data_IF_789594613692
#
_entry.id   IF_789594613692
#
_cell.length_a   1.000
_cell.length_b   1.000
_cell.length_c   1.000
_cell.angle_alpha   90.00
_cell.angle_beta   90.00
_cell.angle_gamma   90.00
#
_symmetry.space_group_name_H-M   'P 1'
#
loop_
_entity.id
_entity.type
_entity.pdbx_description
1 polymer ?
#
# COMPACT_ATOMS: atom_id res chain seq x y z
N UNK A 1 -32.04 -7.58 17.52
CA UNK A 1 -31.08 -8.57 17.35
C UNK A 1 -30.18 -7.74 16.45
N UNK A 2 -28.80 -6.88 16.45
CA UNK A 2 -28.44 -6.11 15.79
C UNK A 2 -27.65 -6.76 14.67
N UNK A 3 -28.00 -7.39 13.85
CA UNK A 3 -27.06 -7.69 12.71
C UNK A 3 -25.89 -7.38 12.34
N UNK A 4 -24.92 -6.41 13.12
CA UNK A 4 -23.64 -5.81 12.46
C UNK A 4 -23.01 -6.54 12.17
N UNK A 5 -23.02 -7.00 10.95
CA UNK A 5 -22.57 -7.86 9.61
C UNK A 5 -21.24 -6.81 9.85
N UNK A 6 -20.12 -7.22 10.28
CA UNK A 6 -18.82 -6.55 10.05
C UNK A 6 -18.96 -5.08 9.10
N UNK A 7 -18.23 -4.30 9.29
CA UNK A 7 -18.42 -3.01 8.48
C UNK A 7 -17.49 -3.23 7.40
N UNK A 8 -17.53 -2.19 6.37
CA UNK A 8 -17.70 -2.42 5.19
C UNK A 8 -15.96 -2.54 5.29
N UNK A 9 -15.43 -1.83 5.70
CA UNK A 9 -13.57 -2.23 5.92
C UNK A 9 -12.89 -3.78 6.62
N UNK A 10 -14.08 -3.94 7.08
CA UNK A 10 -14.05 -5.51 7.66
C UNK A 10 -14.13 -6.78 6.67
N UNK A 11 -15.71 -6.52 6.07
CA UNK A 11 -15.83 -7.23 4.86
C UNK A 11 -14.55 -6.95 3.97
N UNK A 12 -13.86 -5.63 3.64
CA UNK A 12 -12.73 -5.93 2.37
C UNK A 12 -11.60 -6.32 2.96
N UNK A 13 -11.20 -6.17 4.20
CA UNK A 13 -10.05 -6.75 4.95
C UNK A 13 -10.18 -8.39 4.18
N UNK A 14 -11.40 -8.95 4.96
CA UNK A 14 -11.38 -10.21 4.72
C UNK A 14 -11.56 -10.95 3.75
N UNK A 15 -11.77 -10.24 2.26
CA UNK A 15 -11.85 -10.69 0.60
C UNK A 15 -10.71 -10.94 0.62
N UNK A 16 -11.31 -12.33 -0.23
CA UNK A 16 -10.20 -13.45 -0.76
C UNK A 16 -8.84 -12.21 -1.78
N UNK A 17 -8.80 -11.38 -1.89
CA UNK A 17 -7.85 -10.13 -2.83
C UNK A 17 -6.87 -10.06 -1.04
N UNK A 18 -7.17 -9.55 -0.24
CA UNK A 18 -6.45 -9.63 0.98
C UNK A 18 -5.95 -10.68 1.70
N UNK A 19 -6.51 -11.50 2.18
CA UNK A 19 -6.31 -13.06 2.55
C UNK A 19 -5.47 -14.08 1.73
N UNK A 20 -5.70 -14.05 -0.02
CA UNK A 20 -4.69 -15.13 -0.09
C UNK A 20 -3.89 -14.08 -1.54
N UNK A 21 -4.60 -12.95 -2.46
CA UNK A 21 -3.93 -12.53 -3.48
C UNK A 21 -2.87 -11.44 -2.67
N UNK A 22 -2.98 -10.35 -2.00
CA UNK A 22 -1.96 -9.45 -1.09
C UNK A 22 -2.28 -9.92 0.02
N UNK A 23 -1.50 -11.07 0.43
CA UNK A 23 -1.35 -11.19 1.61
C UNK A 23 -0.17 -11.31 3.04
N UNK A 24 0.72 -10.25 3.03
CA UNK A 24 1.89 -10.23 3.44
C UNK A 24 1.98 -10.20 4.45
N UNK A 25 0.80 -10.27 5.38
CA UNK A 25 0.43 -10.69 6.70
C UNK A 25 -0.57 -11.33 7.17
N UNK A 26 -0.56 -12.39 7.88
CA UNK A 26 -1.69 -13.07 8.60
C UNK A 26 -2.93 -12.32 9.15
N UNK A 27 -2.66 -11.38 9.65
CA UNK A 27 -3.91 -10.35 10.20
C UNK A 27 -4.11 -9.69 8.66
N UNK A 28 -5.25 -10.17 8.39
CA UNK A 28 -6.13 -9.45 7.36
C UNK A 28 -6.15 -7.64 6.86
N UNK A 29 -6.13 -7.30 8.38
CA UNK A 29 -6.62 -5.85 8.27
C UNK A 29 -4.82 -5.49 8.42
N UNK A 30 -3.72 -5.96 8.36
CA UNK A 30 -2.70 -5.15 8.01
C UNK A 30 -2.40 -5.57 7.16
N UNK A 31 -2.89 -6.33 5.94
CA UNK A 31 -2.89 -6.10 4.74
C UNK A 31 -3.52 -5.31 3.70
N UNK A 32 -4.93 -4.74 5.10
CA UNK A 32 -5.45 -3.67 3.80
C UNK A 32 -4.56 -1.95 4.16
N UNK A 33 -3.84 -2.13 5.43
CA UNK A 33 -3.18 -1.01 5.68
C UNK A 33 -1.94 -0.97 4.63
N UNK A 34 -1.74 -2.16 4.87
CA UNK A 34 -0.17 -1.93 3.59
C UNK A 34 -0.53 -1.76 2.33
N UNK A 35 -1.56 -2.45 1.73
CA UNK A 35 -1.74 -1.66 0.51
C UNK A 35 -2.16 -0.23 0.35
N UNK A 36 -2.93 -0.14 1.10
CA UNK A 36 -3.20 1.99 1.69
C UNK A 36 -2.28 2.67 1.55
N UNK A 37 -1.18 2.05 2.39
CA UNK A 37 0.26 3.05 2.61
C UNK A 37 1.04 2.46 1.25
N UNK A 38 0.82 1.16 0.36
CA UNK A 38 1.88 1.17 -0.80
C UNK A 38 1.22 2.24 -1.92
N UNK A 39 0.22 2.31 -2.14
CA UNK A 39 -0.71 2.95 -3.18
C UNK A 39 -0.74 4.58 -2.65
N UNK A 40 -0.06 4.78 -1.26
CA UNK A 40 -0.33 6.14 -0.87
C UNK A 40 1.05 7.25 -0.90
N UNK A 41 2.23 6.46 -0.68
CA UNK A 41 2.94 6.76 0.30
C UNK A 41 4.56 6.12 -1.01
N UNK A 42 4.32 5.19 -1.53
CA UNK A 42 5.29 4.38 -2.29
C UNK A 42 5.64 5.06 -3.71
N UNK A 43 4.28 6.17 -4.43
CA UNK A 43 4.59 7.22 -5.65
C UNK A 43 5.48 8.14 -4.97
N UNK A 44 5.18 8.47 -4.10
CA UNK A 44 5.49 9.79 -3.88
C UNK A 44 7.30 10.03 -3.61
N UNK A 45 6.93 8.73 -3.03
CA UNK A 45 8.89 8.32 -2.15
C UNK A 45 9.36 7.74 -3.67
N UNK A 46 9.02 7.23 -4.74
CA UNK A 46 9.39 6.93 -6.28
C UNK A 46 9.59 7.85 -6.82
N UNK A 47 8.97 8.71 -6.79
CA UNK A 47 8.82 10.38 -7.48
C UNK A 47 10.27 11.37 -7.20
N UNK A 48 10.63 11.12 -5.59
CA UNK A 48 10.92 12.13 -5.05
C UNK A 48 12.61 11.04 -5.46
N UNK A 49 12.71 9.77 -5.20
CA UNK A 49 13.99 9.25 -5.64
C UNK A 49 14.45 9.15 -7.34
N UNK A 50 13.32 9.19 -7.64
CA UNK A 50 13.61 9.16 -9.39
C UNK A 50 14.15 10.84 -9.75
N UNK A 51 14.12 11.89 -8.88
CA UNK A 51 14.31 13.07 -9.42
C UNK A 51 15.35 13.41 -8.46
N UNK A 52 15.75 13.00 -7.58
CA UNK A 52 17.45 12.50 -6.95
C UNK A 52 18.45 12.33 -7.57
N UNK A 53 17.71 11.13 -8.43
CA UNK A 53 18.88 10.03 -8.96
C UNK A 53 19.18 10.82 -10.53
N UNK A 54 17.96 11.86 -11.04
CA UNK A 54 18.31 12.59 -12.43
C UNK A 54 19.23 13.44 -12.30
N UNK A 55 18.99 14.44 -10.84
CA UNK A 55 19.41 15.83 -10.32
C UNK A 55 21.14 15.24 -10.53
N UNK A 56 21.61 13.91 -9.52
CA UNK A 56 22.64 13.79 -9.19
C UNK A 56 23.37 13.10 -10.91
N UNK A 57 22.93 12.85 -11.56
CA UNK A 57 23.61 12.23 -13.17
C UNK A 57 23.46 13.38 -13.68
N UNK A 58 23.05 14.54 -13.50
CA UNK A 58 22.95 15.77 -14.44
C UNK A 58 24.13 16.66 -13.81
N UNK A 59 24.33 16.47 -12.52
CA UNK A 59 25.86 17.41 -11.82
C UNK A 59 26.97 16.28 -12.26
N UNK A 60 27.14 14.82 -12.25
CA UNK A 60 28.00 14.07 -13.20
C UNK A 60 28.70 14.32 -14.73
N UNK A 61 27.43 14.81 -15.68
CA UNK A 61 27.93 15.09 -16.46
C UNK A 61 27.65 16.29 -17.19
N UNK A 62 28.52 17.21 -15.95
CA UNK A 62 29.07 18.78 -16.35
C UNK A 62 30.14 18.82 -16.22
#
# INVERSE_FOLDING_TARGET
MMNNKGGLFERIANSKFFTETFAPYKTSQFNLYTAFFTLTLLPYALIGAIKDLTSRKNINEQ
#
